data_IF_132209835486
#
_entry.id   IF_132209835486
#
_cell.length_a   1.000
_cell.length_b   1.000
_cell.length_c   1.000
_cell.angle_alpha   90.00
_cell.angle_beta   90.00
_cell.angle_gamma   90.00
#
_symmetry.space_group_name_H-M   'P 1'
#
loop_
_entity.id
_entity.type
_entity.pdbx_description
1 polymer ?
#
# COMPACT_ATOMS: atom_id res chain seq x y z
N UNK A 1 -68.78 21.86 34.19
CA UNK A 1 -67.13 21.53 35.01
C UNK A 1 -66.61 20.57 34.27
N UNK A 2 -65.74 20.79 33.38
CA UNK A 2 -65.01 19.27 32.91
C UNK A 2 -63.62 18.92 33.07
N UNK A 3 -63.75 18.09 34.38
CA UNK A 3 -62.21 17.70 34.89
C UNK A 3 -61.41 17.08 33.83
N UNK A 4 -60.09 17.69 33.99
CA UNK A 4 -59.09 17.28 33.30
C UNK A 4 -58.60 16.36 33.50
N UNK A 5 -58.27 15.24 33.06
CA UNK A 5 -57.57 13.93 33.59
C UNK A 5 -56.04 14.14 33.03
N UNK A 6 -55.05 13.95 34.18
CA UNK A 6 -53.46 14.21 33.94
C UNK A 6 -53.17 13.08 34.19
N UNK A 7 -53.04 12.32 32.80
CA UNK A 7 -52.10 11.04 32.78
C UNK A 7 -50.70 10.85 33.24
N UNK A 8 -50.66 11.20 34.26
CA UNK A 8 -48.87 11.07 34.73
C UNK A 8 -48.15 9.87 34.32
N UNK A 9 -47.20 9.97 33.30
CA UNK A 9 -46.52 8.41 32.74
C UNK A 9 -45.36 8.52 33.99
N UNK A 10 -45.29 7.60 34.44
CA UNK A 10 -44.47 6.79 35.37
C UNK A 10 -42.99 7.15 34.48
N UNK A 11 -41.99 7.98 34.79
CA UNK A 11 -40.52 7.27 34.33
C UNK A 11 -40.07 6.57 34.16
N UNK A 12 -39.58 5.24 33.19
CA UNK A 12 -39.02 4.43 32.88
C UNK A 12 -37.72 4.68 33.60
N UNK A 13 -37.93 3.86 34.97
CA UNK A 13 -36.06 3.87 35.66
C UNK A 13 -35.26 3.50 34.46
N UNK A 14 -34.34 4.18 33.91
CA UNK A 14 -33.03 3.68 33.46
C UNK A 14 -32.28 2.95 34.43
N UNK A 15 -31.75 1.82 33.34
CA UNK A 15 -31.10 0.61 34.02
C UNK A 15 -29.63 1.04 33.66
N UNK A 16 -29.12 1.83 35.10
CA UNK A 16 -27.37 1.89 34.71
C UNK A 16 -26.62 0.86 34.57
N UNK A 17 -25.65 0.71 34.00
CA UNK A 17 -24.54 -0.10 33.81
C UNK A 17 -23.94 -0.44 35.13
N UNK A 18 -23.71 -1.97 35.73
CA UNK A 18 -22.78 -2.66 36.48
C UNK A 18 -21.32 -2.24 36.48
N UNK A 19 -20.38 -2.01 37.87
CA UNK A 19 -19.14 -1.95 37.31
C UNK A 19 -18.54 -2.89 37.17
N UNK A 20 -19.35 -4.40 37.67
CA UNK A 20 -18.48 -5.83 37.16
C UNK A 20 -19.50 -5.94 35.44
N UNK A 21 -19.97 -5.23 34.70
CA UNK A 21 -20.37 -5.15 33.39
C UNK A 21 -19.22 -4.75 32.75
N UNK A 22 -19.06 -3.31 33.00
CA UNK A 22 -17.79 -2.75 32.41
C UNK A 22 -16.14 -3.41 32.63
N UNK A 23 -16.07 -3.63 33.64
CA UNK A 23 -14.83 -4.87 33.29
C UNK A 23 -14.64 -5.80 33.04
N UNK A 24 -15.99 -6.67 32.67
CA UNK A 24 -16.06 -7.74 31.70
C UNK A 24 -15.62 -7.41 30.12
N UNK A 25 -16.49 -6.18 30.13
CA UNK A 25 -16.76 -5.21 28.41
C UNK A 25 -15.37 -5.66 28.10
N UNK A 26 -14.12 -4.50 29.05
CA UNK A 26 -13.44 -3.64 28.76
C UNK A 26 -12.49 -5.30 28.47
N UNK A 27 -12.35 -6.34 29.38
CA UNK A 27 -11.39 -7.43 29.38
C UNK A 27 -11.56 -8.28 27.90
N UNK A 28 -13.05 -8.13 27.63
CA UNK A 28 -13.03 -8.84 26.46
C UNK A 28 -12.44 -7.93 24.84
N UNK A 29 -13.26 -6.94 25.06
CA UNK A 29 -12.38 -6.19 24.20
C UNK A 29 -11.06 -5.85 24.21
N UNK A 30 -10.02 -5.99 25.12
CA UNK A 30 -8.87 -6.35 25.16
C UNK A 30 -7.96 -7.56 24.53
N UNK A 31 -8.48 -8.19 25.04
CA UNK A 31 -8.25 -9.55 24.33
C UNK A 31 -8.31 -10.06 22.54
N UNK A 32 -9.57 -9.39 22.08
CA UNK A 32 -10.13 -9.21 20.77
C UNK A 32 -9.34 -8.12 19.91
N UNK A 33 -8.89 -7.09 20.36
CA UNK A 33 -7.74 -6.08 20.22
C UNK A 33 -6.53 -6.50 19.52
N UNK A 34 -5.92 -6.94 20.44
CA UNK A 34 -4.40 -7.76 20.25
C UNK A 34 -4.51 -8.96 19.32
N UNK A 35 -5.61 -9.60 18.75
CA UNK A 35 -5.88 -10.47 17.70
C UNK A 35 -5.82 -9.64 16.49
N UNK A 36 -7.29 -8.32 16.58
CA UNK A 36 -7.42 -7.59 15.05
C UNK A 36 -6.15 -6.93 15.22
N UNK A 37 -5.62 -6.33 15.80
CA UNK A 37 -4.50 -5.59 15.62
C UNK A 37 -3.41 -6.08 14.52
N UNK A 38 -2.71 -7.24 15.17
CA UNK A 38 -1.81 -7.96 14.07
C UNK A 38 -2.25 -8.69 12.72
N UNK A 39 -3.74 -8.97 12.76
CA UNK A 39 -4.18 -9.32 11.50
C UNK A 39 -4.53 -8.29 10.43
N UNK A 40 -4.72 -7.04 10.67
CA UNK A 40 -4.98 -5.76 10.08
C UNK A 40 -4.08 -5.35 9.54
N UNK A 41 -2.46 -4.94 10.09
CA UNK A 41 -1.17 -4.93 10.01
C UNK A 41 -0.67 -5.61 9.20
N UNK A 42 -0.94 -6.95 9.33
CA UNK A 42 -0.84 -7.76 7.99
C UNK A 42 -1.34 -7.69 6.45
N UNK A 43 -2.42 -7.65 6.49
CA UNK A 43 -3.21 -7.34 5.37
C UNK A 43 -3.13 -5.62 4.90
N UNK A 44 -2.62 -4.81 5.55
CA UNK A 44 -2.28 -3.48 5.17
C UNK A 44 -1.12 -3.63 4.45
N UNK A 45 -0.34 -4.25 5.32
CA UNK A 45 1.11 -4.38 4.17
C UNK A 45 1.29 -5.55 2.77
N UNK A 46 -0.20 -6.38 2.93
CA UNK A 46 -0.44 -6.93 1.38
C UNK A 46 -0.54 -5.71 0.76
N UNK A 47 -1.70 -5.53 1.10
CA UNK A 47 -2.40 -4.42 -0.09
C UNK A 47 -1.31 -3.15 -0.36
N UNK A 48 -0.30 -2.63 0.16
CA UNK A 48 0.48 -1.63 -0.28
C UNK A 48 1.66 -2.18 -0.99
N UNK A 49 1.61 -3.36 -0.92
CA UNK A 49 2.76 -4.14 -2.37
C UNK A 49 2.08 -3.70 -3.30
N UNK A 50 0.81 -3.82 -3.99
CA UNK A 50 -0.02 -2.99 -5.39
C UNK A 50 0.77 -1.73 -5.64
N UNK A 51 1.28 -0.52 -4.86
CA UNK A 51 1.96 0.34 -4.81
C UNK A 51 3.16 0.36 -5.83
N UNK A 52 4.27 -1.16 -5.21
CA UNK A 52 5.30 -0.94 -5.90
C UNK A 52 5.09 -2.05 -7.29
N UNK A 53 4.15 -2.70 -7.28
CA UNK A 53 3.74 -3.75 -8.27
C UNK A 53 3.09 -2.74 -9.33
N UNK A 54 2.13 -1.52 -9.20
CA UNK A 54 1.81 -0.38 -10.31
C UNK A 54 3.00 0.38 -10.60
N UNK A 55 3.65 0.68 -9.70
CA UNK A 55 5.16 1.77 -10.43
C UNK A 55 6.14 0.99 -11.04
N UNK A 56 6.33 -0.18 -11.20
CA UNK A 56 7.14 -0.87 -11.94
C UNK A 56 6.52 -1.22 -12.94
N UNK A 57 5.21 -1.70 -13.25
CA UNK A 57 4.34 -2.05 -14.07
C UNK A 57 4.16 -0.88 -15.00
N UNK A 58 4.21 0.52 -14.45
CA UNK A 58 4.02 1.88 -15.10
C UNK A 58 5.41 2.19 -15.95
N UNK A 59 6.24 1.68 -15.26
CA UNK A 59 7.60 1.81 -16.16
C UNK A 59 7.86 1.13 -16.51
N UNK A 60 7.78 -0.41 -16.72
CA UNK A 60 7.41 -1.08 -17.46
C UNK A 60 6.74 -0.82 -19.14
N UNK A 61 5.78 -0.46 -19.09
CA UNK A 61 4.87 0.32 -19.80
C UNK A 61 5.55 1.27 -20.92
N UNK A 62 5.35 2.68 -19.90
CA UNK A 62 6.22 3.52 -20.23
C UNK A 62 7.80 3.42 -20.86
N UNK A 63 8.98 2.42 -20.77
CA UNK A 63 10.06 2.36 -21.15
C UNK A 63 9.54 1.99 -22.33
N UNK A 64 8.85 0.72 -22.69
CA UNK A 64 8.30 0.31 -24.19
C UNK A 64 8.45 1.43 -25.09
N UNK A 65 7.14 2.31 -24.55
CA UNK A 65 7.04 3.11 -25.42
C UNK A 65 8.01 4.11 -25.41
N UNK A 66 8.82 4.82 -24.43
CA UNK A 66 10.37 5.21 -24.77
C UNK A 66 11.14 4.92 -25.81
N UNK A 67 11.42 3.62 -25.80
CA UNK A 67 12.08 2.79 -26.98
C UNK A 67 11.19 2.94 -28.26
N UNK A 68 10.31 2.87 -28.33
CA UNK A 68 9.60 2.74 -29.77
C UNK A 68 9.67 4.77 -30.49
N UNK A 69 10.05 5.26 -29.38
CA UNK A 69 10.05 6.65 -29.95
C UNK A 69 11.31 7.36 -30.15
N UNK A 70 12.45 6.48 -28.88
CA UNK A 70 14.37 7.12 -28.70
C UNK A 70 14.89 6.33 -29.27
N UNK A 71 14.72 4.75 -29.52
CA UNK A 71 15.39 3.58 -29.98
C UNK A 71 16.24 3.15 -28.83
N UNK A 72 16.32 3.69 -27.54
CA UNK A 72 16.86 3.20 -26.57
C UNK A 72 15.83 3.41 -24.80
N UNK A 73 16.09 2.80 -24.08
CA UNK A 73 15.43 2.68 -23.04
C UNK A 73 16.14 4.23 -21.96
N UNK A 74 14.80 4.54 -21.54
CA UNK A 74 15.58 5.61 -20.19
C UNK A 74 16.44 4.66 -19.12
N UNK A 75 17.75 5.35 -19.06
CA UNK A 75 18.78 4.76 -18.09
C UNK A 75 18.81 5.57 -16.80
N UNK A 76 17.89 6.42 -16.05
CA UNK A 76 18.10 6.76 -14.92
C UNK A 76 16.98 7.53 -14.52
N UNK A 77 15.96 7.19 -13.14
CA UNK A 77 15.68 7.76 -12.20
C UNK A 77 14.93 8.80 -12.87
N UNK A 78 15.74 10.12 -13.29
CA UNK A 78 15.47 11.30 -13.54
C UNK A 78 14.65 11.48 -15.10
N UNK A 79 15.46 10.77 -16.17
CA UNK A 79 14.98 10.36 -17.06
C UNK A 79 13.53 9.81 -17.05
N UNK A 80 12.77 9.05 -15.99
CA UNK A 80 11.77 7.95 -15.78
C UNK A 80 11.05 9.20 -15.34
N UNK A 81 11.16 10.22 -14.31
CA UNK A 81 10.47 11.05 -13.95
C UNK A 81 10.09 11.96 -14.70
N UNK A 82 11.21 12.63 -15.49
CA UNK A 82 11.26 13.93 -16.54
C UNK A 82 9.92 13.45 -17.51
N UNK A 83 9.11 14.24 -17.98
CA UNK A 83 7.63 14.72 -18.89
C UNK A 83 8.27 13.67 -19.99
N UNK A 84 7.12 13.44 -20.93
CA UNK A 84 7.35 12.92 -22.48
C UNK A 84 7.57 14.65 -23.02
N UNK A 85 8.08 14.26 -24.44
CA UNK A 85 8.77 13.44 -25.00
C UNK A 85 9.82 13.37 -24.44
N UNK A 86 10.75 14.14 -23.36
CA UNK A 86 12.64 13.59 -22.94
C UNK A 86 12.25 12.40 -21.61
N UNK A 87 11.38 11.96 -21.28
CA UNK A 87 11.05 11.31 -20.43
C UNK A 87 9.94 10.25 -20.32
N UNK A 88 9.84 9.55 -19.18
CA UNK A 88 8.64 8.44 -18.80
C UNK A 88 7.40 9.49 -18.65
N UNK A 89 7.57 10.35 -17.75
CA UNK A 89 6.26 11.02 -17.11
C UNK A 89 5.86 9.93 -15.90
N UNK A 90 6.99 9.53 -15.32
CA UNK A 90 6.28 8.44 -14.17
C UNK A 90 6.07 9.21 -13.10
N UNK A 91 4.73 9.06 -12.18
CA UNK A 91 4.28 9.37 -11.05
C UNK A 91 5.69 8.81 -9.61
N UNK A 92 6.53 9.25 -9.65
CA UNK A 92 7.37 9.35 -8.18
C UNK A 92 8.04 10.80 -7.87
N UNK A 93 8.36 10.28 -6.35
CA UNK A 93 8.91 11.84 -5.92
C UNK A 93 10.27 12.14 -6.17
N UNK A 94 10.85 13.03 -6.43
CA UNK A 94 11.83 13.40 -6.64
C UNK A 94 13.23 12.75 -6.31
N UNK A 95 13.29 11.93 -5.17
CA UNK A 95 13.61 10.76 -4.82
C UNK A 95 13.43 9.46 -4.86
N UNK A 96 12.65 9.29 -5.59
CA UNK A 96 12.28 7.63 -6.49
C UNK A 96 11.53 7.21 -5.28
N UNK A 97 10.58 7.80 -4.27
CA UNK A 97 9.88 7.02 -3.79
C UNK A 97 8.16 7.22 -4.20
N UNK A 98 7.76 6.14 -4.42
CA UNK A 98 6.00 6.01 -4.77
C UNK A 98 5.38 6.63 -4.16
N UNK A 99 4.30 7.55 -4.25
CA UNK A 99 3.12 8.87 -3.92
C UNK A 99 2.71 8.59 -2.44
N UNK A 100 2.62 7.03 -2.03
CA UNK A 100 2.34 6.55 -0.81
C UNK A 100 3.57 6.35 0.02
N UNK A 101 4.68 6.22 -0.37
CA UNK A 101 6.03 6.66 0.45
C UNK A 101 6.25 5.36 1.23
N UNK A 102 5.62 4.46 0.51
CA UNK A 102 6.11 3.23 1.52
C UNK A 102 7.05 2.10 0.27
N UNK A 103 7.57 2.44 -0.71
CA UNK A 103 8.86 1.92 -1.62
C UNK A 103 9.51 2.96 -2.12
N UNK A 104 10.64 2.26 -2.07
CA UNK A 104 11.50 3.07 -3.54
C UNK A 104 12.17 2.77 -4.81
N UNK A 105 11.77 3.11 -5.07
CA UNK A 105 11.80 2.86 -6.99
C UNK A 105 13.65 3.08 -7.54
N UNK A 106 14.51 2.41 -8.01
CA UNK A 106 15.57 2.67 -8.69
C UNK A 106 15.61 1.52 -9.47
N UNK A 107 16.59 2.40 -10.78
CA UNK A 107 17.64 1.35 -11.98
C UNK A 107 18.29 0.69 -11.14
N UNK A 108 18.82 -0.96 -11.13
CA UNK A 108 19.57 -1.60 -10.75
C UNK A 108 20.68 -1.53 -12.08
N UNK A 109 20.38 -1.90 -13.23
CA UNK A 109 20.60 -1.90 -14.53
C UNK A 109 19.84 -1.10 -15.37
N UNK A 110 20.95 -0.09 -16.27
CA UNK A 110 20.35 0.54 -17.45
C UNK A 110 21.48 0.94 -18.76
N UNK A 111 20.76 0.06 -19.61
CA UNK A 111 21.72 0.72 -20.93
C UNK A 111 20.63 1.19 -21.71
N UNK A 112 21.24 1.37 -22.94
CA UNK A 112 20.33 1.86 -23.99
C UNK A 112 19.35 0.53 -24.61
N UNK A 113 19.91 -0.80 -24.39
CA UNK A 113 19.13 -1.53 -24.77
C UNK A 113 18.27 -2.74 -23.79
N UNK A 114 19.13 -2.71 -22.38
CA UNK A 114 18.70 -3.54 -21.45
C UNK A 114 18.15 -2.32 -19.88
N UNK A 115 16.92 -2.94 -19.68
CA UNK A 115 16.89 -2.11 -18.13
C UNK A 115 16.34 -3.30 -16.84
N UNK A 116 17.03 -3.07 -15.50
CA UNK A 116 16.14 -3.54 -14.45
C UNK A 116 15.77 -2.59 -13.40
N UNK A 117 14.80 -2.69 -13.01
CA UNK A 117 14.21 -1.83 -12.32
C UNK A 117 13.60 -2.33 -10.80
N UNK A 118 13.93 -1.76 -9.69
CA UNK A 118 13.26 -2.42 -8.52
C UNK A 118 12.43 -1.40 -7.70
N UNK A 119 11.50 -1.88 -6.82
CA UNK A 119 11.24 -0.94 -5.92
C UNK A 119 11.14 -1.99 -4.38
N UNK A 120 12.16 -1.02 -3.49
CA UNK A 120 12.61 -1.51 -2.19
C UNK A 120 11.70 -1.21 -0.87
N UNK A 121 10.97 -2.13 -0.17
CA UNK A 121 10.58 -1.28 1.10
C UNK A 121 10.78 -0.73 1.71
N UNK A 122 10.43 0.26 2.22
CA UNK A 122 11.07 1.53 3.18
C UNK A 122 9.89 1.56 4.27
N UNK A 123 10.45 2.36 5.13
CA UNK A 123 9.56 3.06 6.53
C UNK A 123 8.65 1.49 7.30
N UNK A 124 7.59 1.36 7.49
CA UNK A 124 6.70 0.48 8.15
C UNK A 124 6.55 -0.97 7.52
N UNK A 125 7.29 -0.90 5.74
CA UNK A 125 7.04 -1.53 4.66
C UNK A 125 7.89 -2.41 5.28
N UNK A 126 8.94 -2.16 5.82
CA UNK A 126 10.27 -2.97 5.78
C UNK A 126 10.13 -4.14 6.94
N UNK A 127 8.82 -4.13 7.41
CA UNK A 127 8.33 -5.28 8.29
C UNK A 127 7.36 -5.93 7.79
N UNK A 128 7.13 -6.33 6.05
CA UNK A 128 6.97 -7.52 5.99
C UNK A 128 7.79 -8.61 5.60
N UNK A 129 6.98 -9.40 5.08
CA UNK A 129 8.02 -10.57 4.50
C UNK A 129 9.10 -10.64 3.53
N UNK A 130 10.23 -10.97 3.78
CA UNK A 130 11.21 -10.73 3.50
C UNK A 130 11.46 -11.10 1.86
N UNK A 131 10.90 -11.92 1.47
CA UNK A 131 10.70 -12.43 -0.43
C UNK A 131 9.83 -10.96 -0.35
N UNK A 132 8.88 -10.36 -0.01
CA UNK A 132 7.64 -9.11 -0.78
C UNK A 132 8.55 -7.84 -0.25
N UNK A 133 9.85 -7.70 0.12
CA UNK A 133 10.33 -6.17 0.38
C UNK A 133 10.73 -5.79 -1.14
N UNK A 134 11.37 -6.37 -2.06
CA UNK A 134 11.72 -6.29 -3.15
C UNK A 134 11.59 -6.23 -3.70
N UNK A 135 10.91 -5.58 -5.09
CA UNK A 135 10.12 -6.54 -6.36
C UNK A 135 11.48 -5.64 -7.39
N UNK A 136 11.33 -6.76 -8.49
CA UNK A 136 12.18 -6.00 -9.60
C UNK A 136 11.12 -6.84 -10.65
N UNK A 137 11.62 -5.68 -12.22
CA UNK A 137 10.96 -6.27 -13.19
C UNK A 137 12.39 -5.61 -14.67
N UNK A 138 12.74 -6.64 -15.34
CA UNK A 138 13.52 -6.09 -16.47
C UNK A 138 12.74 -5.99 -17.59
N UNK A 139 13.57 -5.59 -18.84
CA UNK A 139 13.37 -5.38 -20.08
C UNK A 139 12.34 -6.54 -20.67
N UNK A 140 12.52 -7.60 -20.45
CA UNK A 140 11.86 -8.95 -20.56
C UNK A 140 10.70 -9.35 -19.94
N UNK A 141 10.41 -8.63 -19.28
CA UNK A 141 9.27 -8.60 -18.23
C UNK A 141 9.76 -9.77 -16.96
N UNK A 142 10.47 -10.25 -16.81
CA UNK A 142 10.42 -11.29 -15.84
C UNK A 142 10.90 -10.54 -14.87
N UNK A 143 10.18 -11.03 -13.81
CA UNK A 143 9.48 -10.41 -12.66
C UNK A 143 10.54 -11.37 -11.19
N UNK A 144 10.63 -10.29 -10.04
CA UNK A 144 11.50 -10.81 -8.89
C UNK A 144 10.60 -10.30 -7.81
N UNK A 145 10.30 -11.24 -6.53
CA UNK A 145 10.61 -12.33 -6.86
C UNK A 145 9.69 -13.44 -7.74
N UNK A 146 9.82 -14.35 -7.88
CA UNK A 146 9.04 -15.23 -8.35
C UNK A 146 7.61 -15.12 -8.39
N UNK A 147 6.42 -15.67 -8.97
CA UNK A 147 5.32 -15.53 -8.88
C UNK A 147 5.21 -16.45 -7.91
N UNK A 148 5.31 -17.73 -8.16
CA UNK A 148 5.78 -18.52 -7.02
C UNK A 148 5.19 -17.68 -5.07
N UNK A 149 6.57 -16.85 -5.11
CA UNK A 149 6.13 -16.36 -3.50
C UNK A 149 4.85 -15.79 -3.36
N UNK A 150 4.17 -15.36 -4.49
CA UNK A 150 3.23 -14.80 -4.13
C UNK A 150 2.82 -13.35 -3.45
N UNK A 151 3.93 -13.01 -3.99
CA UNK A 151 4.29 -11.38 -3.71
C UNK A 151 3.55 -10.48 -4.80
N UNK A 152 3.42 -11.03 -6.13
CA UNK A 152 3.01 -10.48 -7.04
C UNK A 152 1.44 -10.42 -7.26
N UNK A 153 0.72 -11.21 -6.55
CA UNK A 153 -0.86 -12.05 -6.62
C UNK A 153 -1.55 -10.97 -5.59
#
# INVERSE_FOLDING_TARGET
MKLSNCNTRTPRAARGFTLIELMVVISVVAILTTIAVSAYRTYVRRTTRTEARMALLAIQVAQEKFFLQNNQYAQSLATAIAAPPAGLGIQLTAGGQTLGGHYTVSFTAATANTYTVQAVAIGTQTADTAACRTFRIDDQGVRFPLDSSGCWR
#
